data_IF_248484923962
#
_entry.id   IF_248484923962
#
_cell.length_a   1.000
_cell.length_b   1.000
_cell.length_c   1.000
_cell.angle_alpha   90.00
_cell.angle_beta   90.00
_cell.angle_gamma   90.00
#
_symmetry.space_group_name_H-M   'P 1'
#
loop_
_entity.id
_entity.type
_entity.pdbx_description
1 polymer ?
#
# COMPACT_ATOMS: atom_id res chain seq x y z
N UNK A 1 -5.40 17.53 1.18
CA UNK A 1 -5.24 16.15 0.52
C UNK A 1 -5.39 15.03 0.99
N UNK A 2 -6.36 14.42 1.80
CA UNK A 2 -7.23 13.14 2.37
C UNK A 2 -7.61 12.34 1.94
N UNK A 3 -7.96 12.50 0.48
CA UNK A 3 -8.12 11.06 0.03
C UNK A 3 -7.44 9.89 0.11
N UNK A 4 -6.26 10.40 0.10
CA UNK A 4 -5.22 8.36 -0.03
C UNK A 4 -4.84 8.34 1.58
N UNK A 5 -5.42 9.27 2.60
CA UNK A 5 -5.13 8.44 4.37
C UNK A 5 -6.66 7.86 4.58
N UNK A 6 -7.47 8.77 4.17
CA UNK A 6 -8.99 7.76 3.54
C UNK A 6 -8.80 6.65 3.59
N UNK A 7 -8.64 6.38 2.54
CA UNK A 7 -8.65 5.04 1.81
C UNK A 7 -7.48 3.96 1.95
N UNK A 8 -6.27 4.67 3.05
CA UNK A 8 -5.54 3.70 3.93
C UNK A 8 -6.22 2.96 5.24
N UNK A 9 -7.07 3.85 5.74
CA UNK A 9 -7.67 3.44 6.92
C UNK A 9 -8.28 2.36 6.75
N UNK A 10 -9.44 2.44 5.62
CA UNK A 10 -10.02 1.77 5.08
C UNK A 10 -9.61 0.13 4.83
N UNK A 11 -8.09 -0.10 4.65
CA UNK A 11 -7.25 -0.87 4.63
C UNK A 11 -7.00 -1.80 5.95
N UNK A 12 -7.01 -3.15 6.36
CA UNK A 12 -6.58 -3.41 7.45
C UNK A 12 -5.41 -3.41 7.96
N UNK A 13 -5.01 -2.92 9.53
CA UNK A 13 -3.79 -2.88 9.50
C UNK A 13 -2.60 -3.65 9.05
N UNK A 14 -2.66 -5.15 9.11
CA UNK A 14 -1.92 -6.32 8.44
C UNK A 14 -1.40 -5.65 7.09
N UNK A 15 -2.30 -5.29 6.07
CA UNK A 15 -1.97 -4.78 5.34
C UNK A 15 -1.64 -3.65 4.27
N UNK A 16 -2.11 -2.58 5.46
CA UNK A 16 -1.80 -1.15 5.52
C UNK A 16 0.03 -0.76 5.65
N UNK A 17 0.53 -1.31 6.33
CA UNK A 17 2.01 -1.25 7.00
C UNK A 17 2.77 -1.17 5.72
N UNK A 18 2.52 -2.60 5.08
CA UNK A 18 3.51 -2.65 4.06
C UNK A 18 3.36 -1.74 2.72
N UNK A 19 2.14 -1.48 2.62
CA UNK A 19 1.91 -0.06 1.54
C UNK A 19 2.61 1.24 2.02
N UNK A 20 2.40 1.74 3.39
CA UNK A 20 2.78 2.73 4.16
C UNK A 20 3.83 2.87 4.25
N UNK A 21 4.77 1.82 4.60
CA UNK A 21 6.58 1.56 4.55
C UNK A 21 7.21 1.61 2.88
N UNK A 22 6.06 1.56 1.89
CA UNK A 22 6.55 1.14 0.70
C UNK A 22 6.53 2.78 -0.47
N UNK A 23 5.53 3.49 -0.04
CA UNK A 23 4.69 5.19 0.04
C UNK A 23 5.94 5.73 0.99
N UNK A 24 6.34 5.29 1.68
CA UNK A 24 7.57 6.81 2.38
C UNK A 24 8.82 5.89 1.63
N UNK A 25 9.67 4.86 0.89
CA UNK A 25 10.21 4.56 0.15
C UNK A 25 11.22 3.67 0.86
N UNK A 26 11.09 2.93 1.40
CA UNK A 26 11.05 1.60 2.21
C UNK A 26 11.48 0.57 0.89
N UNK A 27 12.58 -0.06 1.06
CA UNK A 27 13.07 -1.27 0.19
C UNK A 27 11.92 -2.36 0.46
N UNK A 28 11.86 -3.65 -0.22
CA UNK A 28 11.00 -4.71 -0.09
C UNK A 28 11.89 -5.51 1.07
N UNK A 29 13.15 -5.57 1.56
CA UNK A 29 13.81 -6.08 2.48
C UNK A 29 13.38 -5.43 3.62
N UNK A 30 13.28 -4.03 3.83
CA UNK A 30 13.32 -3.55 5.67
C UNK A 30 12.06 -3.89 5.15
N UNK A 31 10.90 -4.21 4.51
CA UNK A 31 9.28 -4.33 4.73
C UNK A 31 9.20 -5.50 4.98
N UNK A 32 10.01 -6.71 4.61
CA UNK A 32 9.95 -8.07 5.06
C UNK A 32 10.47 -8.63 6.19
N UNK A 33 11.28 -7.82 6.63
CA UNK A 33 12.09 -7.58 7.99
C UNK A 33 10.91 -6.81 9.41
N UNK A 34 10.03 -5.99 8.66
CA UNK A 34 9.30 -5.17 9.32
C UNK A 34 8.07 -6.37 9.92
N UNK A 35 7.95 -6.92 8.91
CA UNK A 35 6.55 -8.01 8.91
C UNK A 35 7.07 -9.01 9.15
N UNK A 36 7.89 -9.13 9.13
CA UNK A 36 8.27 -11.09 9.63
C UNK A 36 7.55 -12.05 8.51
N UNK A 37 8.49 -11.19 6.94
CA UNK A 37 7.55 -12.70 6.14
C UNK A 37 9.24 -12.45 5.16
N UNK A 38 9.21 -13.36 4.35
CA UNK A 38 10.35 -13.10 3.06
C UNK A 38 10.30 -11.84 1.87
N UNK A 39 11.28 -11.57 1.16
CA UNK A 39 11.44 -10.37 0.39
C UNK A 39 10.39 -10.16 -0.64
N UNK A 40 10.03 -11.83 -1.30
CA UNK A 40 9.36 -12.28 -1.74
C UNK A 40 8.10 -12.25 -1.88
N UNK A 41 7.66 -12.57 -0.44
CA UNK A 41 6.52 -12.32 0.16
C UNK A 41 5.99 -10.43 0.22
N UNK A 42 7.08 -10.34 1.23
CA UNK A 42 6.74 -8.83 0.76
C UNK A 42 6.52 -7.80 -0.26
N UNK A 43 6.92 -8.62 -1.52
CA UNK A 43 6.56 -8.19 -2.69
C UNK A 43 5.10 -8.27 -3.41
N UNK A 44 4.59 -9.68 -2.92
CA UNK A 44 3.30 -9.80 -3.38
C UNK A 44 2.28 -9.13 -2.57
N UNK A 45 2.77 -8.79 -0.94
CA UNK A 45 1.91 -7.82 -0.38
C UNK A 45 1.78 -6.68 -0.64
N UNK A 46 2.82 -5.90 -1.21
CA UNK A 46 3.26 -4.62 -1.78
C UNK A 46 2.16 -4.22 -2.79
N UNK A 47 2.50 -5.19 -3.68
CA UNK A 47 1.93 -4.95 -4.93
C UNK A 47 0.17 -5.29 -5.03
N UNK A 48 -0.12 -6.66 -4.85
CA UNK A 48 -1.06 -6.85 -4.35
C UNK A 48 -1.95 -5.52 -3.31
N UNK A 49 -1.29 -4.68 -2.56
CA UNK A 49 -1.45 -3.88 -1.62
C UNK A 49 -1.61 -2.19 -2.79
N UNK A 50 -0.73 -1.89 -3.57
CA UNK A 50 -0.60 -1.07 -4.24
C UNK A 50 -2.04 -1.34 -5.09
N UNK A 51 -2.17 -2.18 -6.00
CA UNK A 51 -3.19 -2.40 -6.88
C UNK A 51 -4.54 -2.24 -5.90
N UNK A 52 -5.16 -2.83 -5.07
CA UNK A 52 -6.09 -2.64 -4.24
C UNK A 52 -6.39 -1.16 -3.91
N UNK A 53 -5.35 -0.07 -3.42
CA UNK A 53 -5.39 0.84 -3.08
C UNK A 53 -5.60 1.84 -4.51
N UNK A 54 -4.94 1.51 -5.34
CA UNK A 54 -5.54 1.89 -6.75
C UNK A 54 -7.24 2.05 -7.14
N UNK A 55 -7.49 0.93 -6.98
CA UNK A 55 -8.64 0.17 -7.41
C UNK A 55 -9.95 1.13 -6.36
N UNK A 56 -9.03 1.08 -5.23
CA UNK A 56 -10.57 2.07 -3.82
C UNK A 56 -10.05 3.87 -4.18
N UNK A 57 -9.07 3.92 -4.60
CA UNK A 57 -8.75 5.74 -4.83
C UNK A 57 -9.66 6.03 -6.19
N UNK A 58 -9.76 4.92 -7.23
CA UNK A 58 -10.19 5.25 -8.37
C UNK A 58 -11.78 5.15 -8.03
N UNK A 59 -12.81 4.26 -7.19
CA UNK A 59 -14.11 4.28 -6.84
C UNK A 59 -14.68 4.86 -5.61
N UNK A 60 -13.38 5.81 -4.95
CA UNK A 60 -13.72 7.34 -4.50
C UNK A 60 -13.69 8.43 -5.08
N UNK A 61 -13.12 8.14 -6.33
CA UNK A 61 -13.30 9.85 -7.28
C UNK A 61 -12.14 10.21 -7.21
N UNK A 62 -11.18 9.76 -6.38
CA UNK A 62 -9.90 10.09 -6.53
C UNK A 62 -8.64 9.55 -7.37
N UNK A 63 -9.40 8.72 -8.55
CA UNK A 63 -8.31 8.34 -9.51
C UNK A 63 -7.71 8.77 -10.35
N UNK A 64 -8.58 10.40 -10.61
CA UNK A 64 -7.60 11.49 -11.87
C UNK A 64 -6.26 11.89 -11.75
N UNK A 65 -4.91 10.47 -11.61
CA UNK A 65 -3.91 10.90 -11.29
C UNK A 65 -3.91 11.63 -12.95
N UNK A 66 -3.80 12.83 -13.30
CA UNK A 66 -3.44 13.35 -14.90
C UNK A 66 -2.00 13.16 -14.76
N UNK A 67 -1.64 12.16 -16.44
CA UNK A 67 -0.86 12.03 -17.13
C UNK A 67 0.69 12.85 -16.84
#
# INVERSE_FOLDING_TARGET
MDGLARCLAEIPERRRLPITLHLQGFSLQEIADAVGVSAEAARKLVSRGMDELKTRLRDCGHGEFDE
#
